data_IF_985317315373
#
_entry.id   IF_985317315373
#
_cell.length_a   1.000
_cell.length_b   1.000
_cell.length_c   1.000
_cell.angle_alpha   90.00
_cell.angle_beta   90.00
_cell.angle_gamma   90.00
#
_symmetry.space_group_name_H-M   'P 1'
#
loop_
_entity.id
_entity.type
_entity.pdbx_description
1 polymer ?
#
# COMPACT_ATOMS: atom_id res chain seq x y z
N UNK A 1 11.31 8.93 -13.70
CA UNK A 1 9.67 8.91 -13.79
C UNK A 1 9.34 9.22 -12.13
N UNK A 2 8.56 9.98 -11.36
CA UNK A 2 8.48 10.07 -9.84
C UNK A 2 7.13 8.96 -9.46
N UNK A 3 7.73 8.39 -8.59
CA UNK A 3 6.77 7.16 -7.39
C UNK A 3 5.91 8.07 -6.73
N UNK A 4 4.71 7.66 -6.86
CA UNK A 4 3.93 8.75 -5.94
C UNK A 4 3.07 7.80 -5.16
N UNK A 5 3.01 7.35 -3.66
CA UNK A 5 2.64 6.79 -2.99
C UNK A 5 1.24 7.52 -2.33
N UNK A 6 -0.22 6.27 -2.76
CA UNK A 6 -1.34 7.24 -2.41
C UNK A 6 -2.16 6.30 -1.41
N UNK A 7 -3.08 6.59 -0.72
CA UNK A 7 -3.93 6.04 0.43
C UNK A 7 -5.11 6.59 0.54
N UNK A 8 -6.05 5.41 0.74
CA UNK A 8 -7.69 5.89 0.79
C UNK A 8 -8.40 4.92 1.81
N UNK A 9 -9.33 5.12 2.08
CA UNK A 9 -10.18 4.10 3.15
C UNK A 9 -11.22 3.29 1.92
N UNK A 10 -11.18 4.19 1.30
CA UNK A 10 -12.05 3.27 -0.10
C UNK A 10 -10.99 2.77 -1.15
N UNK A 11 -10.79 1.27 -1.37
CA UNK A 11 -10.45 0.35 -2.08
C UNK A 11 -10.78 0.62 -3.38
N UNK A 12 -11.71 0.53 -3.77
CA UNK A 12 -12.22 1.00 -5.26
C UNK A 12 -11.84 2.56 -5.48
N UNK A 13 -11.70 3.19 -4.86
CA UNK A 13 -11.46 4.66 -5.38
C UNK A 13 -9.64 4.36 -5.93
N UNK A 14 -8.82 3.89 -5.10
CA UNK A 14 -7.59 3.41 -5.52
C UNK A 14 -7.27 2.32 -6.76
N UNK A 15 -8.61 1.28 -6.76
CA UNK A 15 -8.36 0.54 -8.01
C UNK A 15 -8.97 1.36 -9.38
N UNK A 16 -9.37 2.06 -9.34
CA UNK A 16 -10.12 3.50 -10.68
C UNK A 16 -8.99 3.80 -11.17
N UNK A 17 -7.59 4.31 -10.67
CA UNK A 17 -6.47 4.59 -11.63
C UNK A 17 -5.94 3.59 -11.95
N UNK A 18 -5.83 2.65 -12.14
CA UNK A 18 -5.93 1.41 -13.05
C UNK A 18 -6.10 1.97 -15.05
N UNK A 19 -7.64 2.09 -15.14
CA UNK A 19 -7.55 2.75 -16.39
C UNK A 19 -6.98 3.75 -17.06
N UNK A 20 -6.64 4.81 -16.11
CA UNK A 20 -5.94 6.52 -16.51
C UNK A 20 -4.80 6.17 -16.23
N UNK A 21 -4.12 5.45 -15.57
CA UNK A 21 -2.57 5.06 -15.39
C UNK A 21 -1.87 4.23 -16.00
N UNK A 22 -0.82 4.04 -16.40
CA UNK A 22 -0.18 2.72 -16.85
C UNK A 22 0.34 1.82 -15.82
N UNK A 23 0.91 2.37 -14.61
CA UNK A 23 1.89 1.94 -14.00
C UNK A 23 1.66 2.21 -12.87
N UNK A 24 0.83 1.00 -12.26
CA UNK A 24 0.00 1.64 -10.81
C UNK A 24 0.35 0.25 -10.63
N UNK A 25 0.62 -0.23 -8.96
CA UNK A 25 0.63 -1.10 -8.25
C UNK A 25 -0.71 -1.90 -7.85
N UNK A 26 -0.78 -3.31 -7.60
CA UNK A 26 -1.74 -3.81 -6.75
C UNK A 26 -1.92 -3.11 -5.48
N UNK A 27 -3.11 -2.46 -5.03
CA UNK A 27 -3.88 -2.02 -4.07
C UNK A 27 -3.84 -2.96 -2.63
N UNK A 28 -2.79 -2.42 -1.99
CA UNK A 28 -2.83 -3.48 -0.49
C UNK A 28 -2.94 -2.74 0.64
N UNK A 29 -3.79 -3.70 1.28
CA UNK A 29 -4.42 -2.71 2.82
C UNK A 29 -2.92 -2.62 3.72
N UNK A 30 -3.23 -1.95 4.54
CA UNK A 30 -2.72 -1.82 5.95
C UNK A 30 -2.77 -2.64 6.70
N UNK A 31 -1.55 -3.52 7.54
CA UNK A 31 -1.76 -4.45 8.36
C UNK A 31 -1.19 -4.26 9.95
N UNK A 32 -1.58 -4.56 10.52
CA UNK A 32 -1.59 -4.28 12.36
C UNK A 32 -0.09 -5.52 12.57
N UNK A 33 0.99 -5.35 13.53
CA UNK A 33 1.40 -5.44 13.45
C UNK A 33 0.70 -7.31 14.33
N UNK A 34 1.85 -8.38 14.10
CA UNK A 34 1.77 -10.01 14.47
C UNK A 34 2.69 -10.79 15.27
N UNK A 35 2.43 -10.90 16.74
CA UNK A 35 3.34 -11.64 17.69
C UNK A 35 3.89 -12.91 16.56
N UNK A 36 5.09 -13.34 17.52
CA UNK A 36 4.98 -14.85 16.64
C UNK A 36 4.63 -15.45 17.23
N UNK A 37 4.05 -16.72 16.21
CA UNK A 37 3.51 -17.62 16.30
C UNK A 37 4.09 -19.35 16.47
N UNK A 38 2.81 -20.11 16.61
CA UNK A 38 3.45 -21.70 15.84
C UNK A 38 2.03 -21.85 14.91
N UNK A 39 2.13 -22.77 14.15
CA UNK A 39 1.31 -22.98 13.66
C UNK A 39 0.85 -24.92 13.63
N UNK A 40 -0.16 -25.36 13.29
CA UNK A 40 -0.38 -26.64 13.46
C UNK A 40 0.59 -27.59 13.46
N UNK A 41 1.64 -27.36 12.48
CA UNK A 41 2.32 -28.79 12.34
C UNK A 41 3.51 -28.20 13.48
N UNK A 42 3.81 -26.85 14.39
CA UNK A 42 4.68 -27.00 14.90
C UNK A 42 5.89 -25.79 14.74
N UNK A 43 5.58 -25.20 13.50
CA UNK A 43 6.58 -24.33 12.85
C UNK A 43 6.53 -22.60 13.40
N UNK A 44 7.12 -22.56 13.52
CA UNK A 44 7.65 -21.00 14.24
C UNK A 44 7.37 -20.20 12.79
N UNK A 45 5.98 -19.23 12.87
CA UNK A 45 5.71 -18.33 12.18
C UNK A 45 6.53 -17.01 12.95
N UNK A 46 7.46 -16.74 12.06
CA UNK A 46 8.09 -15.13 12.65
C UNK A 46 6.74 -13.98 13.40
N UNK A 47 7.21 -13.21 13.87
CA UNK A 47 6.85 -11.73 14.26
C UNK A 47 6.41 -11.03 13.37
N UNK A 48 5.49 -10.39 12.40
CA UNK A 48 4.83 -9.24 11.60
C UNK A 48 5.03 -7.99 12.05
N UNK A 49 5.45 -6.82 11.54
CA UNK A 49 5.45 -5.42 11.87
C UNK A 49 4.30 -5.13 11.43
N UNK A 50 4.05 -4.17 12.90
CA UNK A 50 3.08 -2.96 11.41
C UNK A 50 3.29 -2.94 10.11
N UNK A 51 2.48 -2.02 9.48
CA UNK A 51 2.69 -1.68 7.88
C UNK A 51 1.47 -1.37 7.46
N UNK A 52 1.66 0.75 7.71
CA UNK A 52 0.79 1.08 7.24
C UNK A 52 -0.42 0.92 8.03
N UNK A 53 -1.60 1.88 8.14
CA UNK A 53 -2.81 1.63 9.08
C UNK A 53 -3.34 1.02 8.36
N UNK A 54 -4.53 -0.68 9.07
CA UNK A 54 -5.35 -1.06 8.68
C UNK A 54 -6.58 -0.87 7.97
N UNK A 55 -6.90 0.74 8.60
CA UNK A 55 -8.13 1.07 7.96
C UNK A 55 -7.87 2.00 6.56
N UNK A 56 -6.52 1.75 6.12
CA UNK A 56 -6.03 2.60 4.17
C UNK A 56 -6.20 0.63 3.67
N UNK A 57 -6.04 1.25 2.76
CA UNK A 57 -5.43 0.76 1.65
C UNK A 57 -4.76 2.05 0.85
N UNK A 58 -3.70 1.16 0.43
CA UNK A 58 -2.52 1.96 -0.52
C UNK A 58 -2.14 1.25 -1.63
N UNK A 59 -1.59 2.40 -2.56
CA UNK A 59 -0.73 2.14 -4.29
C UNK A 59 0.28 2.77 -4.62
N UNK A 60 1.20 2.32 -5.14
CA UNK A 60 2.54 3.55 -5.33
C UNK A 60 1.93 3.42 -6.92
N UNK A 61 1.97 4.88 -7.83
CA UNK A 61 1.73 5.30 -9.48
C UNK A 61 3.11 5.82 -9.58
N UNK A 62 3.54 5.11 -10.73
CA UNK A 62 4.59 6.00 -11.24
C UNK A 62 4.31 6.30 -12.51
N UNK A 63 5.10 7.86 -12.61
CA UNK A 63 4.48 8.42 -13.67
C UNK A 63 5.76 10.02 -13.50
N UNK A 64 5.59 10.45 -15.11
CA UNK A 64 6.30 11.38 -15.60
C UNK A 64 6.12 12.95 -14.51
N UNK A 65 4.72 12.88 -14.07
CA UNK A 65 4.73 14.16 -12.77
C UNK A 65 4.40 13.28 -11.65
N UNK A 66 3.98 14.30 -10.45
CA UNK A 66 3.37 13.82 -8.97
C UNK A 66 2.22 13.63 -9.25
N UNK A 67 0.94 12.37 -8.93
CA UNK A 67 -0.17 12.29 -8.77
C UNK A 67 -0.43 12.93 -7.42
N UNK A 68 -1.09 14.23 -7.58
CA UNK A 68 -2.19 14.65 -6.79
C UNK A 68 -3.02 13.88 -5.84
N UNK A 69 -3.34 14.31 -4.62
CA UNK A 69 -4.15 13.78 -3.95
C UNK A 69 -5.49 14.12 -4.82
N UNK A 70 -7.29 13.77 -4.53
CA UNK A 70 -7.95 13.70 -4.83
C UNK A 70 -9.04 12.66 -3.98
N UNK A 71 -10.41 12.98 -5.04
CA UNK A 71 -11.50 12.51 -4.08
C UNK A 71 -11.44 11.07 -3.64
N UNK A 72 -11.29 10.82 -2.11
CA UNK A 72 -11.24 9.39 -1.12
C UNK A 72 -9.69 9.31 -1.35
N UNK A 73 -9.01 9.91 -2.17
CA UNK A 73 -7.63 9.45 -2.59
C UNK A 73 -7.00 10.24 -1.86
N UNK A 74 -5.41 10.26 -1.07
CA UNK A 74 -4.26 11.12 -0.48
C UNK A 74 -3.19 10.61 -0.70
N UNK A 75 -2.43 11.72 -0.98
CA UNK A 75 -0.61 11.04 -1.06
C UNK A 75 -0.37 11.05 0.23
N UNK A 76 0.87 9.86 0.53
CA UNK A 76 0.74 9.67 1.61
C UNK A 76 2.59 9.55 1.75
N UNK A 77 3.20 9.32 2.98
CA UNK A 77 4.97 9.65 2.82
C UNK A 77 5.16 8.53 2.20
N UNK A 78 6.63 8.66 1.70
CA UNK A 78 6.97 7.44 0.73
C UNK A 78 7.61 6.03 1.11
N UNK A 79 7.80 6.38 2.67
CA UNK A 79 8.67 5.26 3.78
C UNK A 79 6.70 4.72 3.94
N UNK A 80 6.09 5.10 4.52
CA UNK A 80 4.97 4.85 4.85
C UNK A 80 4.21 3.89 3.64
N UNK A 81 4.13 4.76 2.27
CA UNK A 81 3.69 3.59 1.10
C UNK A 81 4.23 2.44 0.82
N UNK A 82 6.01 2.97 0.68
CA UNK A 82 6.95 2.09 0.13
C UNK A 82 6.64 0.51 1.42
N UNK A 83 6.70 0.88 2.41
CA UNK A 83 6.25 -0.60 3.46
C UNK A 83 5.05 -1.34 3.20
N UNK A 84 4.28 -0.35 2.62
CA UNK A 84 2.60 -1.05 2.38
C UNK A 84 2.46 -1.86 1.31
N UNK A 85 2.84 -1.25 0.12
CA UNK A 85 3.07 -1.83 -1.39
C UNK A 85 4.53 -2.08 -2.01
N UNK A 86 5.70 -1.95 -1.15
CA UNK A 86 6.93 -2.17 -1.94
C UNK A 86 7.21 -0.90 -2.73
N UNK A 87 8.98 -1.03 -2.96
CA UNK A 87 9.43 -0.28 -4.40
C UNK A 87 9.17 -0.67 -5.61
N UNK A 88 9.52 0.32 -6.28
CA UNK A 88 9.12 -0.27 -8.17
C UNK A 88 10.98 -0.58 -8.10
N UNK A 89 11.17 -1.78 -8.31
CA UNK A 89 13.21 -2.55 -8.88
C UNK A 89 13.05 -1.59 -10.36
#
# INVERSE_FOLDING_TARGET
>A
MIDTYLKSRNKAALEGLRPFLRNVMDVQQGRAAKPEGVDEEGNIIPAQEAVGDPDYFYTCVRAVFPVPAFADVEVCAAEEGAAAVGVWG
#
